data_IF_491380313594
#
_entry.id   IF_491380313594
#
_cell.length_a   1.000
_cell.length_b   1.000
_cell.length_c   1.000
_cell.angle_alpha   90.00
_cell.angle_beta   90.00
_cell.angle_gamma   90.00
#
_symmetry.space_group_name_H-M   'P 1'
#
loop_
_entity.id
_entity.type
_entity.pdbx_description
1 polymer ?
#
# COMPACT_ATOMS: atom_id res chain seq x y z
N UNK A 1 15.35 12.36 44.07
CA UNK A 1 15.81 12.25 42.57
C UNK A 1 14.66 13.29 42.06
N UNK A 2 15.40 14.04 40.69
CA UNK A 2 14.55 14.83 39.97
C UNK A 2 14.04 15.20 38.62
N UNK A 3 12.19 14.97 39.05
CA UNK A 3 11.73 14.37 37.86
C UNK A 3 11.51 15.40 36.86
N UNK A 4 12.61 16.27 36.27
CA UNK A 4 12.85 17.53 35.57
C UNK A 4 13.69 17.15 34.03
N UNK A 5 14.52 15.93 34.47
CA UNK A 5 15.38 15.77 32.95
C UNK A 5 15.12 14.04 32.22
N UNK A 6 14.41 13.61 31.79
CA UNK A 6 14.13 12.61 30.26
C UNK A 6 14.22 13.53 29.42
N UNK A 7 15.46 13.62 28.48
CA UNK A 7 15.82 14.49 26.92
C UNK A 7 15.30 13.16 26.31
N UNK A 8 14.13 13.35 25.72
CA UNK A 8 13.28 12.41 24.59
C UNK A 8 13.73 12.90 23.57
N UNK A 9 14.17 12.30 22.41
CA UNK A 9 14.27 12.45 20.89
C UNK A 9 12.75 11.35 20.19
N UNK A 10 12.21 12.51 18.93
CA UNK A 10 11.05 11.99 18.23
C UNK A 10 11.43 11.94 17.31
N UNK A 11 11.04 11.11 16.25
CA UNK A 11 11.19 11.13 14.63
C UNK A 11 9.72 11.19 14.11
N UNK A 12 9.42 11.71 13.23
CA UNK A 12 8.34 11.84 12.67
C UNK A 12 8.12 11.06 11.01
N UNK A 13 8.06 9.79 10.66
CA UNK A 13 8.10 9.70 9.32
C UNK A 13 6.73 9.81 8.58
N UNK A 14 6.66 10.63 6.97
CA UNK A 14 5.49 10.63 6.29
C UNK A 14 5.94 10.20 5.12
N UNK A 15 5.02 8.97 4.56
CA UNK A 15 5.01 8.35 3.29
C UNK A 15 4.25 9.13 2.23
N UNK A 16 4.83 9.61 1.45
CA UNK A 16 4.30 10.60 0.41
C UNK A 16 3.76 9.42 -0.39
N UNK A 17 2.08 9.88 -0.74
CA UNK A 17 1.46 8.70 -1.62
C UNK A 17 1.47 7.28 -1.50
N UNK A 18 1.75 7.02 -0.23
CA UNK A 18 1.49 5.81 0.40
C UNK A 18 1.14 4.85 -0.49
N UNK A 19 -0.24 5.00 -0.60
CA UNK A 19 -1.19 3.96 -1.53
C UNK A 19 -0.90 4.03 -2.94
N UNK A 20 -0.71 4.84 -3.32
CA UNK A 20 -0.05 5.24 -5.16
C UNK A 20 1.35 4.45 -4.92
N UNK A 21 2.32 4.35 -4.24
CA UNK A 21 3.52 3.92 -4.74
C UNK A 21 4.08 2.79 -4.16
N UNK A 22 2.65 1.55 -3.91
CA UNK A 22 2.98 0.63 -3.63
C UNK A 22 3.03 -0.90 -4.92
N UNK A 23 4.52 -1.26 -4.80
CA UNK A 23 4.89 -2.35 -6.11
C UNK A 23 4.08 -3.56 -5.56
N UNK A 24 3.19 -3.95 -6.31
CA UNK A 24 2.26 -5.16 -6.79
C UNK A 24 3.26 -6.23 -6.38
N UNK A 25 4.71 -6.48 -7.32
CA UNK A 25 5.14 -8.04 -7.18
C UNK A 25 5.71 -7.65 -5.25
N UNK A 26 6.33 -6.47 -4.79
CA UNK A 26 6.76 -6.52 -3.54
C UNK A 26 5.93 -6.90 -2.18
N UNK A 27 3.88 -5.90 -3.11
CA UNK A 27 2.59 -6.70 -2.44
C UNK A 27 2.85 -7.88 -2.05
N UNK A 28 2.64 -8.62 -3.03
CA UNK A 28 2.30 -10.03 -3.39
C UNK A 28 3.63 -10.94 -2.88
N UNK A 29 4.80 -10.47 -2.76
CA UNK A 29 5.78 -11.22 -1.82
C UNK A 29 5.17 -11.22 0.11
N UNK A 30 5.35 -9.90 0.09
CA UNK A 30 4.47 -9.68 1.89
C UNK A 30 3.33 -10.96 2.11
N UNK A 31 2.23 -10.77 1.12
CA UNK A 31 0.93 -11.70 1.49
C UNK A 31 1.66 -12.49 1.68
N UNK A 32 2.74 -13.09 1.07
CA UNK A 32 3.08 -14.62 0.63
C UNK A 32 3.35 -14.92 1.93
N UNK A 33 4.79 -14.68 2.67
CA UNK A 33 5.42 -14.00 3.95
C UNK A 33 4.51 -14.61 4.66
N UNK A 34 3.09 -13.75 4.86
CA UNK A 34 2.22 -13.42 5.88
C UNK A 34 1.25 -14.74 5.62
N UNK A 35 1.89 -15.84 5.17
CA UNK A 35 0.88 -17.02 4.78
C UNK A 35 -0.64 -16.93 4.12
N UNK A 36 -1.04 -16.07 3.38
CA UNK A 36 -1.63 -16.19 2.48
C UNK A 36 -1.89 -16.98 1.28
N UNK A 37 -2.54 -18.00 1.50
CA UNK A 37 -2.76 -19.22 0.81
C UNK A 37 -2.50 -18.87 -0.78
N UNK A 38 -2.49 -19.70 -1.38
CA UNK A 38 -2.04 -19.20 -2.88
C UNK A 38 -3.30 -19.07 -3.96
N UNK A 39 -4.46 -19.57 -3.32
CA UNK A 39 -6.04 -19.67 -3.88
C UNK A 39 -6.51 -17.79 -3.80
N UNK A 40 -5.98 -17.42 -2.44
CA UNK A 40 -6.21 -16.10 -2.14
C UNK A 40 -5.46 -15.01 -3.30
N UNK A 41 -3.94 -15.26 -2.91
CA UNK A 41 -3.42 -14.81 -3.57
C UNK A 41 -3.30 -14.45 -5.22
N UNK A 42 -3.88 -15.36 -5.55
CA UNK A 42 -4.51 -15.62 -6.98
C UNK A 42 -5.26 -14.04 -7.43
N UNK A 43 -6.68 -15.11 -6.53
CA UNK A 43 -7.77 -13.75 -6.48
C UNK A 43 -7.31 -12.18 -6.72
N UNK A 44 -6.14 -12.01 -5.22
CA UNK A 44 -5.68 -10.43 -5.35
C UNK A 44 -4.83 -10.27 -6.51
N UNK A 45 -4.27 -10.84 -7.28
CA UNK A 45 -3.72 -10.72 -8.22
C UNK A 45 -4.51 -10.44 -9.67
N UNK A 46 -5.49 -10.97 -9.75
CA UNK A 46 -6.31 -11.20 -10.33
C UNK A 46 -7.35 -9.87 -10.07
N UNK A 47 -7.78 -9.06 -9.68
CA UNK A 47 -7.73 -7.76 -9.31
C UNK A 47 -7.32 -6.69 -9.79
N UNK A 48 -5.80 -7.00 -9.61
CA UNK A 48 -4.69 -5.94 -10.06
C UNK A 48 -4.24 -6.06 -11.48
N UNK A 49 -4.44 -7.32 -12.33
CA UNK A 49 -4.03 -7.71 -13.89
C UNK A 49 -4.79 -7.19 -14.70
N UNK A 50 -3.96 -6.08 -15.49
CA UNK A 50 -4.90 -5.49 -16.32
C UNK A 50 -5.36 -4.16 -16.11
N UNK A 51 -5.36 -3.68 -14.83
CA UNK A 51 -6.02 -2.53 -14.06
C UNK A 51 -5.81 -1.14 -14.94
N UNK A 52 -6.78 -0.55 -15.20
CA UNK A 52 -6.96 0.71 -16.10
C UNK A 52 -7.59 1.75 -15.24
N UNK A 53 -7.34 3.12 -15.26
CA UNK A 53 -8.26 4.17 -14.45
C UNK A 53 -8.11 5.04 -15.88
N UNK A 54 -9.43 6.19 -15.94
CA UNK A 54 -10.03 7.32 -16.58
C UNK A 54 -10.11 8.42 -15.38
N UNK A 55 -9.52 9.71 -16.52
CA UNK A 55 -9.24 10.74 -15.26
C UNK A 55 -10.76 11.23 -15.84
N UNK A 56 -11.70 12.01 -15.15
CA UNK A 56 -13.16 12.98 -16.13
C UNK A 56 -12.23 14.55 -15.79
N UNK A 57 -12.21 15.26 -17.19
CA UNK A 57 -11.56 16.54 -17.66
C UNK A 57 -12.24 17.20 -18.11
N UNK A 58 -12.96 18.32 -17.58
CA UNK A 58 -13.98 18.59 -18.25
C UNK A 58 -15.63 17.93 -18.50
N UNK A 59 -15.84 17.47 -17.53
CA UNK A 59 -17.17 16.40 -17.89
C UNK A 59 -16.68 15.06 -18.73
N UNK A 60 -15.53 15.25 -19.17
CA UNK A 60 -14.98 14.02 -20.73
C UNK A 60 -13.82 12.77 -19.94
N UNK A 61 -14.35 11.42 -20.45
CA UNK A 61 -13.34 10.50 -19.85
C UNK A 61 -11.85 10.82 -20.75
N UNK A 62 -10.80 10.89 -20.31
CA UNK A 62 -9.55 10.70 -20.73
C UNK A 62 -9.29 9.23 -21.71
N UNK A 63 -8.56 8.79 -22.41
CA UNK A 63 -8.19 7.71 -22.61
C UNK A 63 -7.52 7.13 -21.31
N UNK A 64 -7.74 5.71 -21.54
CA UNK A 64 -7.48 4.45 -20.31
C UNK A 64 -6.19 4.87 -19.90
N UNK A 65 -5.40 4.97 -18.93
CA UNK A 65 -4.67 4.55 -18.44
C UNK A 65 -4.12 3.65 -17.87
N UNK A 66 -3.18 2.66 -18.11
CA UNK A 66 -2.82 1.35 -17.39
C UNK A 66 -2.20 1.81 -15.99
N UNK A 67 -2.39 1.22 -15.10
CA UNK A 67 -2.33 0.81 -13.55
C UNK A 67 -0.87 0.12 -13.74
N UNK A 68 0.32 0.40 -13.04
CA UNK A 68 1.39 -0.48 -12.86
C UNK A 68 1.64 -0.54 -11.09
N UNK A 69 1.40 0.43 -10.71
CA UNK A 69 1.54 0.16 -8.88
C UNK A 69 0.73 0.25 -8.06
N UNK A 70 0.18 0.52 -6.80
CA UNK A 70 -0.90 1.41 -6.31
C UNK A 70 -2.18 0.43 -5.70
N UNK A 71 -2.52 0.85 -4.58
CA UNK A 71 -4.05 0.14 -3.95
C UNK A 71 -4.89 1.92 -4.08
N UNK A 72 -5.64 0.71 -4.47
CA UNK A 72 -7.07 1.44 -4.74
C UNK A 72 -7.67 2.28 -3.99
N UNK A 73 -7.40 3.66 -3.33
CA UNK A 73 -8.18 4.60 -2.55
C UNK A 73 -9.87 4.31 -2.34
N UNK A 74 -10.18 3.98 -0.98
CA UNK A 74 -11.66 3.62 -1.19
C UNK A 74 -12.28 2.48 -1.51
N UNK A 75 -11.28 1.17 -2.15
CA UNK A 75 -11.37 -0.26 -2.51
C UNK A 75 -11.20 -1.04 -0.29
N UNK A 76 -12.00 -1.30 0.14
CA UNK A 76 -12.24 -1.63 1.51
C UNK A 76 -10.77 -2.60 1.84
N UNK A 77 -10.04 -3.69 0.90
CA UNK A 77 -9.10 -4.33 1.07
C UNK A 77 -7.61 -3.75 1.00
N UNK A 78 -7.75 -2.41 0.63
CA UNK A 78 -6.69 -1.70 0.51
C UNK A 78 -5.70 -1.20 1.56
N UNK A 79 -6.46 -1.05 2.94
CA UNK A 79 -6.27 -0.56 4.13
C UNK A 79 -4.89 -2.08 4.74
N UNK A 80 -6.01 -3.19 4.34
CA UNK A 80 -5.41 -4.28 4.95
C UNK A 80 -4.21 -5.30 4.23
N UNK A 81 -4.08 -4.44 2.95
CA UNK A 81 -3.17 -4.89 1.70
C UNK A 81 -1.91 -3.76 2.34
N UNK A 82 -1.85 -2.75 2.74
CA UNK A 82 -0.73 -1.70 2.91
C UNK A 82 -0.69 -1.79 4.43
N UNK A 83 -0.99 -1.92 5.65
CA UNK A 83 -0.97 -2.70 6.38
C UNK A 83 0.54 -3.76 6.48
N UNK A 84 0.02 -5.04 5.73
CA UNK A 84 0.99 -5.99 5.62
C UNK A 84 2.12 -5.58 4.28
N UNK A 85 2.06 -4.61 3.60
CA UNK A 85 2.99 -3.94 2.99
C UNK A 85 3.99 -3.21 4.07
N UNK A 86 3.59 -2.61 5.01
CA UNK A 86 4.63 -1.82 5.68
C UNK A 86 5.72 -2.39 6.92
N UNK A 87 4.76 -3.18 7.01
CA UNK A 87 5.34 -4.40 8.62
C UNK A 87 6.36 -4.76 8.33
N UNK A 88 7.05 -5.02 7.30
CA UNK A 88 8.32 -5.75 7.32
C UNK A 88 9.61 -4.48 7.33
N UNK A 89 9.22 -2.98 7.24
CA UNK A 89 9.61 -2.10 7.58
C UNK A 89 9.39 -1.77 9.48
N UNK A 90 8.44 -1.97 9.77
CA UNK A 90 8.18 -1.78 11.12
C UNK A 90 8.90 -2.46 11.83
N UNK A 91 8.98 -4.08 11.47
CA UNK A 91 10.19 -5.13 12.01
C UNK A 91 11.43 -4.99 12.13
N UNK A 92 11.86 -3.80 11.18
CA UNK A 92 13.50 -3.48 10.78
C UNK A 92 13.67 -2.34 11.73
N UNK A 93 12.92 -1.55 11.95
CA UNK A 93 13.37 -0.20 13.31
C UNK A 93 12.77 -0.73 14.48
#
# INVERSE_FOLDING_TARGET
MDPETYKGHSILLDQEKAYDRVGWEFMYRCLRTFGIGPWFLHFIQKIYIGATTRVVVNKELTNPIQIKNGLRQGDPLSPLQYNLVIEPLLLAI
#
